data_IF_458524718445
#
_entry.id   IF_458524718445
#
_cell.length_a   1.000
_cell.length_b   1.000
_cell.length_c   1.000
_cell.angle_alpha   90.00
_cell.angle_beta   90.00
_cell.angle_gamma   90.00
#
_symmetry.space_group_name_H-M   'P 1'
#
loop_
_entity.id
_entity.type
_entity.pdbx_description
1 polymer ?
#
# COMPACT_ATOMS: atom_id res chain seq x y z
N UNK A 1 -6.65 11.35 6.35
CA UNK A 1 -5.68 10.66 7.38
C UNK A 1 -5.02 9.78 6.88
N UNK A 2 -3.83 9.41 6.71
CA UNK A 2 -3.64 8.10 5.88
C UNK A 2 -2.20 7.46 6.69
N UNK A 3 -1.53 5.96 6.92
CA UNK A 3 -1.08 5.48 7.77
C UNK A 3 0.37 5.70 6.92
N UNK A 4 1.11 5.58 7.48
CA UNK A 4 2.78 5.80 6.98
C UNK A 4 3.28 4.55 7.68
N UNK A 5 4.54 3.76 7.02
CA UNK A 5 5.32 2.79 7.05
C UNK A 5 6.27 2.79 7.19
N UNK A 6 7.55 2.82 7.72
CA UNK A 6 9.13 2.98 7.26
C UNK A 6 9.50 2.28 6.02
N UNK A 7 10.34 3.29 4.99
CA UNK A 7 10.99 1.96 3.41
C UNK A 7 11.44 3.46 3.23
N UNK A 8 12.48 2.79 2.78
CA UNK A 8 12.96 4.22 1.51
C UNK A 8 12.99 4.10 0.22
N UNK A 9 12.33 4.70 -0.71
CA UNK A 9 12.54 4.35 -2.32
C UNK A 9 13.97 4.73 -2.66
N UNK A 10 14.46 3.36 -3.10
CA UNK A 10 15.88 3.82 -3.43
C UNK A 10 16.47 5.29 -4.74
N UNK A 11 14.97 4.96 -5.51
CA UNK A 11 15.13 5.81 -6.98
C UNK A 11 15.10 7.31 -6.81
N UNK A 12 14.39 8.15 -4.78
CA UNK A 12 14.41 9.00 -4.76
C UNK A 12 14.91 9.29 -3.58
N UNK A 13 16.07 10.81 -3.56
CA UNK A 13 16.82 11.30 -2.61
C UNK A 13 15.25 11.78 -1.70
N UNK A 14 15.26 11.55 -0.42
CA UNK A 14 14.62 12.22 1.19
C UNK A 14 13.28 11.13 0.95
N UNK A 15 13.29 10.70 0.01
CA UNK A 15 11.91 9.61 0.42
C UNK A 15 11.96 8.54 1.07
N UNK A 16 11.93 8.65 2.37
CA UNK A 16 12.06 7.13 3.23
C UNK A 16 10.69 6.87 4.11
N UNK A 17 9.53 6.76 3.59
CA UNK A 17 8.37 6.38 3.90
C UNK A 17 7.87 5.73 2.99
N UNK A 18 6.73 4.62 3.26
CA UNK A 18 5.69 4.32 2.20
C UNK A 18 4.24 4.93 2.88
N UNK A 19 2.50 4.71 2.22
CA UNK A 19 1.61 5.25 2.51
C UNK A 19 1.32 3.48 2.64
N UNK A 20 0.70 3.15 3.65
CA UNK A 20 -0.05 1.77 4.14
C UNK A 20 -1.53 2.12 2.91
N UNK A 21 -1.38 1.09 2.10
CA UNK A 21 -2.54 1.05 1.09
C UNK A 21 -4.16 0.42 1.76
N UNK A 22 -5.00 0.66 1.75
CA UNK A 22 -6.50 -0.05 2.37
C UNK A 22 -6.17 0.24 3.88
N UNK A 23 -5.68 1.34 4.62
CA UNK A 23 -5.94 1.89 5.88
C UNK A 23 -6.32 3.25 5.79
N UNK A 24 -7.18 3.42 6.72
CA UNK A 24 -7.14 4.79 6.80
C UNK A 24 -8.31 5.10 5.68
N UNK A 25 -7.84 6.46 5.11
CA UNK A 25 -8.76 7.30 4.21
C UNK A 25 -8.21 6.30 2.66
N UNK A 26 -6.90 5.83 2.76
CA UNK A 26 -6.76 5.28 1.42
C UNK A 26 -6.99 4.00 1.14
N UNK A 27 -7.76 3.98 -0.10
CA UNK A 27 -8.27 3.10 -1.08
C UNK A 27 -6.93 1.93 -1.69
N UNK A 28 -7.60 0.43 -1.09
CA UNK A 28 -6.91 -0.27 -1.96
C UNK A 28 -6.54 -0.39 -3.42
N UNK A 29 -5.55 -1.48 -3.96
CA UNK A 29 -5.30 -1.26 -5.65
C UNK A 29 -6.83 -2.24 -5.88
N UNK A 30 -7.62 -1.92 -6.57
CA UNK A 30 -8.67 -2.71 -7.33
C UNK A 30 -7.53 -3.91 -8.51
N UNK A 31 -8.35 -5.02 -8.58
CA UNK A 31 -8.05 -6.28 -9.28
C UNK A 31 -6.87 -6.62 -9.22
N UNK A 32 -6.35 -6.67 -7.79
CA UNK A 32 -4.32 -6.84 -7.66
C UNK A 32 -4.55 -8.34 -7.03
N UNK A 33 -4.15 -9.39 -7.82
CA UNK A 33 -4.64 -11.00 -7.57
C UNK A 33 -2.94 -11.39 -7.38
N UNK A 34 -2.24 -10.59 -6.94
CA UNK A 34 -0.87 -11.15 -6.28
C UNK A 34 -0.45 -10.17 -5.48
N UNK A 35 0.34 -10.39 -4.17
CA UNK A 35 0.80 -9.72 -3.43
C UNK A 35 -0.26 -8.78 -3.00
N UNK A 36 -1.38 -8.99 -2.75
CA UNK A 36 -2.72 -8.10 -2.37
C UNK A 36 -2.55 -7.68 -0.83
N UNK A 37 -1.84 -8.27 -0.13
CA UNK A 37 -1.61 -7.74 1.40
C UNK A 37 -0.86 -6.35 1.44
N UNK A 38 0.14 -6.22 0.76
CA UNK A 38 0.87 -4.79 0.72
C UNK A 38 0.26 -3.76 0.15
N UNK A 39 -1.16 -3.84 -0.96
CA UNK A 39 -1.68 -3.60 -1.84
C UNK A 39 -3.20 -2.76 -1.30
N UNK A 40 -3.28 -3.81 -0.14
CA UNK A 40 -4.98 -3.08 0.36
C UNK A 40 -6.02 -4.02 -0.07
N UNK A 41 -5.74 -5.08 -0.94
CA UNK A 41 -6.63 -5.48 -1.66
C UNK A 41 -6.73 -6.92 -0.78
N UNK A 42 -8.75 -6.57 -0.59
CA UNK A 42 -9.10 -8.06 -0.61
C UNK A 42 -8.91 -9.39 -1.35
N UNK A 43 -9.06 -10.95 -0.73
CA UNK A 43 -8.67 -11.53 -1.42
C UNK A 43 -11.08 -11.85 -1.89
N UNK A 44 -11.01 -12.04 -3.47
CA UNK A 44 -12.04 -12.03 -3.99
C UNK A 44 -12.71 -13.70 -3.00
N UNK A 45 -13.94 -13.41 -2.90
CA UNK A 45 -14.96 -14.44 -2.82
C UNK A 45 -15.08 -15.20 -3.67
N UNK A 46 -14.82 -16.68 -4.03
CA UNK A 46 -15.62 -17.19 -4.99
C UNK A 46 -16.65 -17.67 -4.58
#
# INVERSE_FOLDING_TARGET
MVLLRGGRVKDLPGVRYHIVRGALDTAGVNDRKQGRSKYGTKRPKA
#
